data_IF_134434739453
#
_entry.id   IF_134434739453
#
_cell.length_a   1.000
_cell.length_b   1.000
_cell.length_c   1.000
_cell.angle_alpha   90.00
_cell.angle_beta   90.00
_cell.angle_gamma   90.00
#
_symmetry.space_group_name_H-M   'P 1'
#
loop_
_entity.id
_entity.type
_entity.pdbx_description
1 polymer ?
#
# COMPACT_ATOMS: atom_id res chain seq x y z
N UNK A 1 24.05 4.03 -5.48
CA UNK A 1 23.94 4.66 -6.60
C UNK A 1 22.62 4.76 -7.09
N UNK A 2 22.15 6.26 -6.81
CA UNK A 2 20.44 6.36 -7.03
C UNK A 2 20.41 6.40 -8.25
N UNK A 3 19.44 5.45 -9.01
CA UNK A 3 19.37 4.72 -10.62
C UNK A 3 18.18 6.63 -10.38
N UNK A 4 18.51 7.08 -11.22
CA UNK A 4 17.58 8.24 -11.72
C UNK A 4 16.28 7.73 -12.36
N UNK A 5 15.13 8.71 -11.83
CA UNK A 5 13.39 8.00 -12.35
C UNK A 5 13.84 8.17 -14.05
N UNK A 6 13.85 7.46 -14.88
CA UNK A 6 13.42 7.23 -16.21
C UNK A 6 12.20 8.47 -16.46
N UNK A 7 12.67 9.62 -17.53
CA UNK A 7 11.45 10.30 -17.70
C UNK A 7 10.70 9.58 -18.20
N UNK A 8 10.19 8.56 -18.72
CA UNK A 8 9.29 7.25 -19.47
C UNK A 8 8.37 7.20 -18.50
N UNK A 9 8.29 7.20 -17.07
CA UNK A 9 7.48 6.82 -16.09
C UNK A 9 6.26 8.18 -15.32
N UNK A 10 6.64 9.22 -16.05
CA UNK A 10 6.04 10.51 -15.53
C UNK A 10 4.91 10.57 -16.22
N UNK A 11 4.79 10.00 -17.15
CA UNK A 11 3.38 10.54 -17.62
C UNK A 11 2.57 9.04 -17.99
N UNK A 12 3.06 8.16 -17.24
CA UNK A 12 2.38 6.58 -17.49
C UNK A 12 1.39 6.53 -16.31
N UNK A 13 0.21 6.02 -15.89
CA UNK A 13 -0.96 5.91 -15.21
C UNK A 13 -1.18 4.77 -14.59
N UNK A 14 -0.46 3.49 -14.88
CA UNK A 14 -1.24 2.42 -14.51
C UNK A 14 -0.46 2.38 -12.82
N UNK A 15 -1.54 1.87 -12.30
CA UNK A 15 -1.49 1.55 -11.06
C UNK A 15 -1.33 3.08 -9.95
N UNK A 16 -2.74 3.39 -10.96
CA UNK A 16 -2.76 5.38 -9.91
C UNK A 16 -4.09 5.56 -10.21
N UNK A 17 -4.59 5.67 -9.32
CA UNK A 17 -6.45 5.64 -9.50
C UNK A 17 -7.15 7.20 -8.93
N UNK A 18 -8.27 7.97 -9.00
CA UNK A 18 -8.74 9.31 -8.43
C UNK A 18 -9.85 8.45 -8.52
N UNK A 19 -10.86 8.66 -7.43
CA UNK A 19 -12.44 8.26 -7.38
C UNK A 19 -12.99 9.20 -6.14
N UNK A 20 -13.69 10.12 -6.91
CA UNK A 20 -14.55 10.69 -5.50
C UNK A 20 -15.27 9.85 -4.92
N UNK A 21 -15.27 10.04 -3.91
CA UNK A 21 -16.43 9.19 -2.73
C UNK A 21 -17.49 9.10 -3.13
N UNK A 22 -18.53 8.33 -3.05
CA UNK A 22 -20.15 8.16 -3.07
C UNK A 22 -20.36 9.23 -2.11
N UNK A 23 -22.24 9.19 -2.12
CA UNK A 23 -22.55 10.13 -0.86
C UNK A 23 -22.20 8.96 1.06
N UNK A 24 -22.05 8.11 1.03
CA UNK A 24 -21.24 7.30 2.06
C UNK A 24 -20.17 7.39 2.46
N UNK A 25 -19.72 8.22 1.44
CA UNK A 25 -17.84 8.78 1.80
C UNK A 25 -17.40 7.62 1.73
N UNK A 26 -17.61 6.24 0.87
CA UNK A 26 -16.96 5.22 -0.11
C UNK A 26 -16.42 5.39 -1.11
N UNK A 27 -14.77 5.09 -1.24
CA UNK A 27 -14.05 4.55 -2.58
C UNK A 27 -14.43 3.36 -3.06
N UNK A 28 -13.85 3.08 -4.01
CA UNK A 28 -13.46 1.68 -3.95
C UNK A 28 -12.92 1.18 -5.64
N UNK A 29 -11.37 0.68 -5.47
CA UNK A 29 -10.54 -0.12 -6.23
C UNK A 29 -10.03 -0.93 -6.70
N UNK A 30 -9.89 -1.09 -8.15
CA UNK A 30 -9.78 -2.50 -8.38
C UNK A 30 -8.19 -2.82 -8.71
N UNK A 31 -7.77 -3.00 -8.47
CA UNK A 31 -6.19 -2.68 -8.77
C UNK A 31 -5.25 -4.32 -8.64
N UNK A 32 -4.32 -4.65 -8.82
CA UNK A 32 -3.24 -5.52 -8.61
C UNK A 32 -2.80 -5.47 -7.09
N UNK A 33 -2.22 -6.74 -6.50
CA UNK A 33 -1.58 -6.81 -5.19
C UNK A 33 -0.17 -6.05 -5.63
N UNK A 34 0.15 -5.17 -4.68
CA UNK A 34 1.32 -4.60 -4.68
C UNK A 34 2.56 -5.11 -4.81
N UNK A 35 3.40 -4.95 -4.93
CA UNK A 35 4.73 -5.33 -5.08
C UNK A 35 5.71 -4.89 -3.83
N UNK A 36 6.87 -5.33 -3.38
CA UNK A 36 7.41 -5.22 -2.49
C UNK A 36 9.27 -4.56 -2.92
N UNK A 37 9.36 -3.31 -2.46
CA UNK A 37 10.87 -3.44 -2.97
C UNK A 37 11.84 -3.08 -1.55
N UNK A 38 13.14 -3.41 -1.65
CA UNK A 38 13.97 -3.25 -0.87
C UNK A 38 13.50 -2.76 0.53
N UNK A 39 13.62 -3.13 1.38
CA UNK A 39 13.17 -2.81 2.69
C UNK A 39 11.79 -1.31 3.11
N UNK A 40 11.13 -2.17 2.17
CA UNK A 40 9.76 -1.70 2.44
C UNK A 40 8.91 -2.57 2.34
N UNK A 41 7.81 -2.77 3.60
CA UNK A 41 6.61 -3.69 3.54
C UNK A 41 5.93 -3.25 2.45
N UNK A 42 4.40 -4.04 2.27
CA UNK A 42 3.80 -4.49 0.94
C UNK A 42 2.67 -3.18 1.32
N UNK A 43 2.38 -1.87 0.61
CA UNK A 43 1.78 -1.11 0.83
C UNK A 43 1.08 -0.35 -0.55
N UNK A 44 0.32 0.20 0.25
CA UNK A 44 -0.80 1.65 -1.15
C UNK A 44 0.15 2.58 -0.32
N UNK A 45 -0.07 3.75 -1.27
CA UNK A 45 -0.12 5.04 -0.75
C UNK A 45 -1.39 5.69 -1.06
N UNK A 46 -2.56 6.30 -0.16
CA UNK A 46 -3.66 7.33 -0.46
C UNK A 46 -3.17 8.74 0.12
N UNK A 47 -4.24 9.18 -0.68
CA UNK A 47 -4.13 10.77 -0.59
C UNK A 47 -6.29 11.37 -0.70
N UNK A 48 -6.50 11.78 1.28
CA UNK A 48 -7.70 12.14 0.70
C UNK A 48 -7.65 13.30 0.65
N UNK A 49 -9.20 14.09 0.14
CA UNK A 49 -9.54 16.02 0.10
C UNK A 49 -8.81 16.09 -1.18
N UNK A 50 -9.84 17.46 -2.09
CA UNK A 50 -8.93 18.40 -2.84
C UNK A 50 -7.55 19.08 -2.31
N UNK A 51 -7.41 18.97 -0.68
CA UNK A 51 -6.37 19.99 -0.31
C UNK A 51 -5.19 19.15 0.19
N UNK A 52 -5.24 17.88 0.20
CA UNK A 52 -4.39 16.82 0.56
C UNK A 52 -4.67 16.80 2.56
N UNK A 53 -5.49 16.14 2.75
CA UNK A 53 -5.30 16.56 4.30
C UNK A 53 -4.94 15.16 5.50
N UNK A 54 -4.65 14.39 4.22
CA UNK A 54 -4.46 12.94 4.88
C UNK A 54 -4.09 12.59 3.77
N UNK A 55 -2.46 11.74 4.20
CA UNK A 55 -1.57 10.59 3.29
C UNK A 55 -1.25 9.76 4.26
N UNK A 56 -1.91 8.15 3.56
CA UNK A 56 -1.86 6.84 4.10
C UNK A 56 -1.05 6.11 3.64
N UNK A 57 -0.29 5.17 4.09
CA UNK A 57 0.12 3.97 3.53
C UNK A 57 -0.41 2.84 4.27
N UNK A 58 -1.35 2.13 4.36
CA UNK A 58 -2.11 0.99 4.53
C UNK A 58 -1.07 -0.27 4.48
N UNK A 59 -1.20 -0.71 5.14
CA UNK A 59 -0.23 -1.96 4.98
C UNK A 59 -1.24 -3.37 5.17
N UNK A 60 -0.10 -4.46 5.03
CA UNK A 60 -1.38 -6.06 5.23
C UNK A 60 -0.43 -6.74 5.70
N UNK A 61 -1.61 -7.46 6.94
CA UNK A 61 -0.89 -8.44 7.55
C UNK A 61 -0.56 -9.70 6.52
N UNK A 62 0.56 -9.92 7.89
CA UNK A 62 2.14 -10.90 7.01
C UNK A 62 1.31 -12.45 6.05
N UNK A 63 0.48 -12.62 6.89
CA UNK A 63 -0.67 -14.03 6.41
C UNK A 63 -0.85 -13.59 4.73
N UNK A 64 -1.12 -12.51 4.25
CA UNK A 64 -1.52 -12.12 2.57
C UNK A 64 -0.32 -12.11 1.98
N UNK A 65 0.66 -10.98 2.35
CA UNK A 65 1.85 -10.62 1.32
C UNK A 65 2.85 -12.54 0.98
N UNK A 66 2.40 -12.87 2.79
CA UNK A 66 3.35 -14.86 1.88
C UNK A 66 2.81 -15.13 1.20
N UNK A 67 1.56 -15.64 1.14
CA UNK A 67 0.67 -16.54 0.24
C UNK A 67 0.66 -15.82 -1.01
N UNK A 68 0.66 -14.64 -1.62
CA UNK A 68 0.80 -14.06 -2.63
C UNK A 68 2.32 -13.86 -2.85
N UNK A 69 3.47 -14.18 -2.26
CA UNK A 69 4.49 -14.09 -2.90
C UNK A 69 4.83 -15.47 -3.97
N UNK A 70 3.95 -16.48 -3.17
CA UNK A 70 4.37 -17.88 -3.84
C UNK A 70 3.53 -18.35 -5.62
N UNK A 71 2.80 -16.89 -5.61
CA UNK A 71 2.30 -17.00 -6.81
C UNK A 71 2.68 -16.38 -7.75
N UNK A 72 2.33 -16.99 -9.27
CA UNK A 72 3.36 -16.23 -10.15
C UNK A 72 2.04 -14.64 -10.61
N UNK A 73 2.93 -13.81 -10.99
CA UNK A 73 4.83 -13.85 -11.00
C UNK A 73 4.95 -13.35 -10.30
N UNK A 74 4.08 -13.17 -8.56
CA UNK A 74 5.17 -12.43 -7.53
C UNK A 74 6.17 -13.54 -6.94
N UNK A 75 6.30 -14.89 -7.38
CA UNK A 75 7.29 -15.64 -7.16
C UNK A 75 8.64 -15.47 -7.73
N UNK A 76 8.93 -14.60 -8.61
CA UNK A 76 10.08 -14.36 -9.18
C UNK A 76 11.04 -13.38 -8.65
N UNK A 77 10.12 -12.46 -7.53
CA UNK A 77 11.19 -11.55 -6.49
C UNK A 77 11.74 -12.58 -4.89
N UNK A 78 13.61 -12.75 -5.54
CA UNK A 78 13.54 -13.61 -4.52
C UNK A 78 14.01 -12.49 -3.46
N UNK A 79 13.61 -10.99 -3.12
CA UNK A 79 13.49 -10.44 -1.95
C UNK A 79 12.76 -10.86 -1.34
N UNK A 80 13.30 -11.13 0.07
CA UNK A 80 12.43 -11.09 1.64
C UNK A 80 11.35 -10.07 1.49
N UNK A 81 10.36 -10.47 2.11
CA UNK A 81 9.68 -9.39 2.27
C UNK A 81 9.64 -8.98 3.86
N UNK A 82 9.53 -7.53 3.72
CA UNK A 82 10.04 -7.00 5.34
C UNK A 82 8.68 -7.39 6.21
N UNK A 83 8.89 -7.72 7.02
CA UNK A 83 7.55 -7.09 8.49
C UNK A 83 6.90 -5.71 8.24
N UNK A 84 5.97 -5.33 8.46
CA UNK A 84 5.14 -4.19 8.28
C UNK A 84 5.78 -2.80 9.57
N UNK A 85 6.49 -3.50 10.69
CA UNK A 85 6.75 -3.14 11.63
C UNK A 85 8.73 -2.77 11.28
N UNK A 86 8.85 -3.63 10.38
CA UNK A 86 10.36 -3.37 9.77
C UNK A 86 10.24 -2.29 8.27
N UNK A 87 9.04 -1.80 8.19
CA UNK A 87 9.35 -0.92 7.01
C UNK A 87 10.58 -0.01 7.22
N UNK A 88 11.21 0.51 6.27
CA UNK A 88 12.28 1.78 6.68
C UNK A 88 11.74 2.90 6.43
N UNK A 89 10.17 3.02 6.17
CA UNK A 89 9.68 5.02 5.87
C UNK A 89 8.86 5.04 6.86
N UNK A 90 7.94 3.64 7.35
CA UNK A 90 6.67 3.82 8.02
C UNK A 90 6.61 2.82 8.96
N UNK A 91 7.31 2.15 9.69
CA UNK A 91 6.89 1.12 11.10
C UNK A 91 6.17 2.17 11.53
N UNK A 92 5.85 3.48 12.05
CA UNK A 92 4.87 3.79 13.01
C UNK A 92 3.22 3.65 12.54
N UNK A 93 3.63 3.60 11.23
CA UNK A 93 2.11 2.91 10.63
C UNK A 93 1.42 1.58 10.53
N UNK A 94 2.23 1.35 10.64
CA UNK A 94 2.34 -0.81 11.02
C UNK A 94 1.43 -0.99 12.02
N UNK A 95 1.89 -0.78 13.06
CA UNK A 95 0.90 -0.97 14.63
C UNK A 95 -0.31 -0.32 14.57
N UNK A 96 -1.68 -0.94 13.79
CA UNK A 96 -2.91 -0.70 14.16
C UNK A 96 -2.88 -0.20 15.63
N UNK A 97 -2.11 -0.22 16.67
CA UNK A 97 -2.77 -0.04 17.68
C UNK A 97 -3.72 0.40 18.22
N UNK A 98 -4.69 1.63 17.60
CA UNK A 98 -5.34 2.25 18.58
C UNK A 98 -6.85 2.37 17.93
N UNK A 99 -6.97 1.58 17.07
CA UNK A 99 -8.26 1.82 16.28
C UNK A 99 -9.20 0.69 16.10
N UNK A 100 -10.61 0.12 16.64
CA UNK A 100 -11.26 -0.72 16.72
C UNK A 100 -11.57 -0.87 14.94
N UNK A 101 -11.27 -1.92 15.10
CA UNK A 101 -11.38 -3.09 13.61
C UNK A 101 -12.85 -3.04 13.12
N UNK A 102 -12.71 -2.44 11.58
CA UNK A 102 -14.14 -2.69 10.65
C UNK A 102 -12.82 -3.03 9.53
N UNK A 103 -13.15 -4.37 8.95
CA UNK A 103 -12.23 -5.04 8.10
C UNK A 103 -13.23 -5.02 6.61
N UNK A 104 -12.59 -3.86 6.18
CA UNK A 104 -12.87 -3.62 4.53
C UNK A 104 -11.62 -4.12 3.88
N UNK A 105 -11.64 -5.28 3.34
CA UNK A 105 -11.07 -5.95 2.94
C UNK A 105 -9.42 -6.44 3.23
N UNK A 106 -9.62 -6.96 4.30
CA UNK A 106 -8.28 -7.29 5.31
C UNK A 106 -7.07 -6.28 4.99
N UNK A 107 -7.52 -4.60 4.94
CA UNK A 107 -6.53 -3.91 5.28
C UNK A 107 -6.78 -3.38 6.54
N UNK A 108 -5.61 -2.59 7.17
CA UNK A 108 -5.80 -2.06 8.17
C UNK A 108 -5.96 -0.42 8.25
N UNK A 109 -6.88 0.47 8.29
CA UNK A 109 -7.15 1.28 8.17
C UNK A 109 -6.45 2.21 9.51
N UNK A 110 -5.84 3.46 9.72
CA UNK A 110 -5.65 4.34 10.73
C UNK A 110 -6.12 5.72 10.20
N UNK A 111 -7.24 6.30 10.10
CA UNK A 111 -7.54 7.68 10.72
C UNK A 111 -7.55 8.22 11.34
N UNK A 112 -6.95 9.37 11.08
CA UNK A 112 -7.48 10.35 12.23
C UNK A 112 -8.93 10.99 12.17
#
# INVERSE_FOLDING_TARGET
TTTPLTPTNLIKTFLRALQPTDPNGVAQFLTLFPWHYHGRATHFVEHTSRNVTHVGQPFYGQALPAAVKLAAPYNINMQEVPADEDDMWAPSLADGGLCSWERVFGLDFCGD
#
